data_IF_353857302235
#
_entry.id   IF_353857302235
#
_cell.length_a   1.000
_cell.length_b   1.000
_cell.length_c   1.000
_cell.angle_alpha   90.00
_cell.angle_beta   90.00
_cell.angle_gamma   90.00
#
_symmetry.space_group_name_H-M   'P 1'
#
loop_
_entity.id
_entity.type
_entity.pdbx_description
1 polymer ?
#
# COMPACT_ATOMS: atom_id res chain seq x y z
N UNK A 1 16.12 -4.26 -11.75
CA UNK A 1 15.93 -5.47 -11.13
C UNK A 1 14.21 -5.89 -11.37
N UNK A 2 13.49 -6.76 -11.53
CA UNK A 2 11.88 -6.78 -11.57
C UNK A 2 11.99 -7.85 -10.18
N UNK A 3 11.50 -6.98 -8.67
CA UNK A 3 11.59 -7.74 -7.74
C UNK A 3 9.82 -9.10 -7.78
N UNK A 4 10.35 -9.66 -7.15
CA UNK A 4 9.15 -10.94 -7.23
C UNK A 4 8.02 -10.01 -6.54
N UNK A 5 6.43 -9.98 -6.89
CA UNK A 5 5.11 -10.01 -6.03
C UNK A 5 5.02 -11.49 -5.27
N UNK A 6 4.62 -10.93 -3.98
CA UNK A 6 4.35 -12.05 -2.49
C UNK A 6 5.61 -11.97 -1.57
N UNK A 7 6.55 -11.27 -2.01
CA UNK A 7 8.19 -11.31 -0.88
C UNK A 7 7.54 -10.12 0.19
N UNK A 8 8.10 -10.82 1.32
CA UNK A 8 8.24 -9.57 2.54
C UNK A 8 8.88 -8.93 2.40
N UNK A 9 8.56 -7.65 2.64
CA UNK A 9 9.59 -6.17 2.22
C UNK A 9 9.53 -5.65 3.67
N UNK A 10 10.74 -5.36 4.32
CA UNK A 10 10.94 -4.44 5.55
C UNK A 10 9.84 -2.75 4.92
N UNK A 11 9.14 -2.48 5.83
CA UNK A 11 8.49 -1.55 6.19
C UNK A 11 8.91 -0.08 5.44
N UNK A 12 10.14 -0.14 5.26
CA UNK A 12 10.79 1.07 4.53
C UNK A 12 10.99 1.12 2.83
N UNK A 13 10.53 -0.34 2.27
CA UNK A 13 10.70 -0.28 1.02
C UNK A 13 8.97 -0.46 0.14
N UNK A 14 7.78 -0.31 0.33
CA UNK A 14 6.48 -0.56 0.02
C UNK A 14 6.85 0.45 -1.33
N UNK A 15 7.36 1.80 -1.44
CA UNK A 15 7.67 2.29 -2.77
C UNK A 15 8.36 1.78 -3.74
N UNK A 16 9.67 1.29 -2.90
CA UNK A 16 10.92 0.85 -4.14
C UNK A 16 10.13 -0.62 -4.95
N UNK A 17 9.52 -1.68 -3.48
CA UNK A 17 8.49 -2.49 -4.53
C UNK A 17 7.56 -2.13 -5.34
N UNK A 18 7.06 -1.19 -5.43
CA UNK A 18 5.76 -0.43 -6.16
C UNK A 18 6.28 0.05 -7.58
N UNK A 19 7.57 0.14 -7.47
CA UNK A 19 8.48 1.05 -8.65
C UNK A 19 8.34 0.42 -9.58
N UNK A 20 7.55 1.13 -10.46
CA UNK A 20 7.51 0.92 -11.96
C UNK A 20 6.04 -0.33 -12.47
N UNK A 21 5.57 -0.65 -11.11
CA UNK A 21 4.13 -0.93 -11.29
C UNK A 21 3.01 -0.03 -11.22
N UNK A 22 2.02 -0.45 -11.68
CA UNK A 22 0.47 0.32 -11.81
C UNK A 22 -0.86 -0.93 -11.72
N UNK A 23 -1.53 -0.01 -10.76
CA UNK A 23 -2.46 -0.86 -10.08
C UNK A 23 -3.09 -0.75 -9.09
N UNK A 24 -3.64 -2.03 -8.64
CA UNK A 24 -4.55 -1.55 -7.40
C UNK A 24 -3.55 -3.02 -6.16
N UNK A 25 -3.29 -2.10 -4.80
CA UNK A 25 -2.13 -3.12 -4.60
C UNK A 25 -2.90 -3.28 -2.63
N UNK A 26 -3.24 -4.77 -2.76
CA UNK A 26 -3.74 -4.96 -1.39
C UNK A 26 -2.35 -5.52 -0.66
N UNK A 27 -1.97 -4.32 1.13
CA UNK A 27 -0.83 -4.78 1.48
C UNK A 27 -1.05 -4.96 2.72
N UNK A 28 -0.48 -6.23 3.50
CA UNK A 28 -0.53 -6.96 5.11
C UNK A 28 0.63 -5.97 5.89
N UNK A 29 0.29 -5.85 6.90
CA UNK A 29 1.63 -5.49 7.85
C UNK A 29 0.74 -5.79 9.32
N UNK A 30 1.32 -6.66 10.18
CA UNK A 30 0.94 -6.95 11.32
C UNK A 30 -0.81 -7.12 11.89
N UNK A 31 -1.20 -7.59 10.29
CA UNK A 31 -2.58 -8.45 10.69
C UNK A 31 -3.52 -7.34 9.95
N UNK A 32 -2.93 -6.14 10.16
CA UNK A 32 -3.64 -4.92 9.69
C UNK A 32 -3.66 -5.19 7.65
N UNK A 33 -4.81 -5.05 6.70
CA UNK A 33 -4.43 -5.04 5.52
C UNK A 33 -4.76 -2.90 5.50
N UNK A 34 -3.87 -2.64 4.31
CA UNK A 34 -3.91 -1.32 3.79
C UNK A 34 -4.30 -1.83 2.21
N UNK A 35 -5.13 -0.57 1.16
CA UNK A 35 -4.99 -0.19 0.39
C UNK A 35 -4.29 1.32 -0.16
N UNK A 36 -3.26 0.13 -0.97
CA UNK A 36 -2.11 1.49 -2.07
C UNK A 36 -2.57 1.22 -3.39
N UNK A 37 -2.32 2.62 -4.59
CA UNK A 37 -2.14 2.72 -5.59
C UNK A 37 -0.83 3.00 -6.09
N UNK A 38 -0.79 1.91 -7.14
CA UNK A 38 1.15 2.30 -8.12
C UNK A 38 0.46 3.12 -9.48
N UNK A 39 0.59 3.92 -9.52
CA UNK A 39 0.42 4.72 -10.99
C UNK A 39 2.17 4.85 -11.65
N UNK A 40 2.02 5.04 -13.55
CA UNK A 40 3.23 5.72 -13.83
C UNK A 40 4.07 6.70 -13.18
N UNK A 41 5.16 6.97 -13.19
CA UNK A 41 5.58 8.37 -12.71
C UNK A 41 5.03 8.18 -11.03
N UNK A 42 4.23 7.11 -10.28
CA UNK A 42 4.50 7.72 -8.95
C UNK A 42 4.46 5.88 -8.17
N UNK A 43 4.91 5.28 -7.71
CA UNK A 43 5.45 4.20 -6.86
C UNK A 43 4.08 4.30 -6.13
N UNK A 44 3.82 5.18 -5.31
CA UNK A 44 2.08 5.87 -4.54
C UNK A 44 1.82 6.51 -4.76
N UNK A 45 0.93 6.69 -5.83
CA UNK A 45 -0.02 7.56 -6.20
C UNK A 45 -1.42 7.93 -5.02
N UNK A 46 -1.66 6.38 -4.31
CA UNK A 46 -2.27 6.75 -3.23
C UNK A 46 -1.89 5.72 -2.39
N UNK A 47 -2.31 5.61 -0.85
CA UNK A 47 -2.28 5.02 -0.09
C UNK A 47 -0.76 5.17 0.99
N UNK A 48 -0.26 3.74 1.97
CA UNK A 48 -1.19 3.07 2.10
C UNK A 48 -2.57 3.44 3.07
N UNK A 49 -3.64 3.12 2.72
CA UNK A 49 -4.49 3.61 3.84
C UNK A 49 -5.21 2.36 4.38
N UNK A 50 -5.77 2.47 5.67
CA UNK A 50 -6.05 1.17 6.63
C UNK A 50 -7.51 0.64 5.80
N UNK A 51 -7.47 -0.74 6.02
CA UNK A 51 -8.85 -0.77 6.04
C UNK A 51 -9.89 -1.97 7.06
N UNK A 52 -10.71 -0.90 7.20
CA UNK A 52 -11.29 -1.21 9.01
C UNK A 52 -11.01 -0.70 9.52
N UNK A 53 -11.51 -1.37 10.94
CA UNK A 53 -10.65 -0.99 12.18
C UNK A 53 -9.52 -1.04 12.26
N UNK A 54 -8.80 0.11 12.44
CA UNK A 54 -7.53 0.08 12.74
C UNK A 54 -7.58 -0.19 14.14
N UNK A 55 -6.48 -1.69 14.03
CA UNK A 55 -5.22 -2.04 14.85
C UNK A 55 -4.37 -1.44 15.53
N UNK A 56 -4.61 -1.20 17.02
CA UNK A 56 -3.89 -0.34 17.31
C UNK A 56 -2.91 -1.33 18.25
N UNK A 57 -2.19 -2.05 18.33
CA UNK A 57 -1.25 -2.65 18.70
C UNK A 57 -0.21 -1.43 18.94
N UNK A 58 0.14 -1.57 19.88
CA UNK A 58 1.59 -1.19 20.31
C UNK A 58 2.23 -2.39 20.07
N UNK A 59 3.52 -1.46 19.04
CA UNK A 59 4.18 -2.57 18.78
C UNK A 59 5.84 -2.62 20.01
N UNK A 60 6.20 -4.14 20.47
CA UNK A 60 7.08 -3.73 21.09
C UNK A 60 7.94 -3.66 20.86
N UNK A 61 8.87 -2.96 21.44
CA UNK A 61 10.24 -2.20 21.31
C UNK A 61 11.01 -3.29 20.87
N UNK A 62 10.85 -4.12 21.34
CA UNK A 62 11.76 -5.59 20.54
C UNK A 62 10.99 -6.14 19.52
N UNK A 63 10.08 -5.90 18.88
CA UNK A 63 9.59 -6.59 17.56
C UNK A 63 10.38 -5.75 16.19
N UNK A 64 10.91 -6.67 15.29
CA UNK A 64 11.61 -6.13 14.26
C UNK A 64 10.94 -5.39 13.05
N UNK A 65 11.18 -4.80 12.35
CA UNK A 65 10.39 -4.77 11.31
C UNK A 65 9.43 -6.14 11.15
N UNK A 66 8.41 -6.25 11.11
CA UNK A 66 7.29 -7.59 10.17
C UNK A 66 7.55 -6.62 8.59
N UNK A 67 7.67 -7.64 7.67
CA UNK A 67 7.78 -7.74 6.63
C UNK A 67 6.24 -7.40 5.85
N UNK A 68 6.13 -6.34 4.76
CA UNK A 68 4.94 -6.09 4.56
C UNK A 68 4.61 -7.11 3.29
N UNK A 69 3.04 -7.95 2.93
CA UNK A 69 2.78 -8.81 2.07
C UNK A 69 1.85 -7.77 1.11
N UNK A 70 2.34 -7.50 -0.43
CA UNK A 70 2.15 -7.16 -1.40
C UNK A 70 1.38 -7.88 -2.38
N UNK A 71 -0.01 -7.71 -2.19
CA UNK A 71 -0.68 -8.57 -3.61
C UNK A 71 -1.25 -7.52 -4.72
N UNK A 72 -0.95 -7.50 -5.88
CA UNK A 72 -1.58 -7.04 -6.65
C UNK A 72 -3.07 -7.40 -7.19
N UNK A 73 -4.09 -6.79 -7.02
CA UNK A 73 -5.67 -6.98 -6.98
C UNK A 73 -6.29 -6.13 -7.95
N UNK A 74 -5.87 -5.41 -8.81
CA UNK A 74 -6.19 -5.11 -9.82
C UNK A 74 -5.15 -4.12 -10.88
N UNK A 75 -5.52 -4.37 -11.96
CA UNK A 75 -4.58 -3.32 -13.02
C UNK A 75 -5.13 -2.15 -13.18
N UNK A 76 -6.12 -1.50 -12.54
CA UNK A 76 -7.18 -0.36 -12.89
C UNK A 76 -6.63 0.39 -11.69
N UNK A 77 -5.99 1.79 -11.67
CA UNK A 77 -5.33 2.84 -10.74
C UNK A 77 -6.51 4.23 -10.68
N UNK A 78 -8.00 3.72 -11.07
CA UNK A 78 -8.86 4.57 -11.22
C UNK A 78 -9.32 4.78 -9.81
N UNK A 79 -9.07 3.80 -8.70
CA UNK A 79 -9.19 4.20 -7.25
C UNK A 79 -8.26 5.38 -6.81
N UNK A 80 -7.48 5.71 -7.44
CA UNK A 80 -6.49 6.95 -6.96
C UNK A 80 -7.06 8.10 -7.19
N UNK A 81 -7.98 7.96 -8.06
CA UNK A 81 -9.17 9.42 -8.71
C UNK A 81 -10.10 9.31 -8.32
N UNK A 82 -10.91 8.61 -7.52
CA UNK A 82 -12.28 8.70 -6.76
C UNK A 82 -12.07 9.40 -5.67
N UNK A 83 -10.82 9.61 -5.32
CA UNK A 83 -10.49 10.18 -3.70
C UNK A 83 -9.57 11.74 -4.20
N UNK A 84 -9.27 12.03 -5.50
CA UNK A 84 -8.82 13.40 -5.93
C UNK A 84 -10.15 14.36 -5.98
N UNK A 85 -10.92 14.32 -6.28
CA UNK A 85 -12.01 14.81 -6.23
C UNK A 85 -12.03 15.47 -4.61
N UNK A 86 -11.87 17.15 -4.41
CA UNK A 86 -12.67 17.73 -3.32
C UNK A 86 -13.41 18.07 -3.70
N UNK A 87 -15.03 17.36 -2.80
CA UNK A 87 -15.99 17.74 -3.09
C UNK A 87 -16.05 19.29 -2.28
N UNK A 88 -16.12 20.43 -3.24
CA UNK A 88 -16.55 21.87 -3.23
C UNK A 88 -18.05 21.98 -2.68
N UNK A 89 -18.18 21.98 -1.60
CA UNK A 89 -19.36 22.07 -1.09
C UNK A 89 -20.25 23.54 -1.78
N UNK A 90 -21.23 23.64 -2.32
CA UNK A 90 -21.51 24.28 -3.01
C UNK A 90 -22.58 25.22 -2.09
#
# INVERSE_FOLDING_TARGET
MKLQINVPVSGLDLAGLLQGEEGLFLCQNRGQDYIAVAKAGHSIAYGPTPIGRVIIEQPSASMGPEPWFVTKISNSTEFAELRGTPTTPR
#
